data_IF_335235786679
#
_entry.id   IF_335235786679
#
_cell.length_a   1.000
_cell.length_b   1.000
_cell.length_c   1.000
_cell.angle_alpha   90.00
_cell.angle_beta   90.00
_cell.angle_gamma   90.00
#
_symmetry.space_group_name_H-M   'P 1'
#
loop_
_entity.id
_entity.type
_entity.pdbx_description
1 polymer ?
#
# COMPACT_ATOMS: atom_id res chain seq x y z
N UNK A 1 -0.57 -45.15 59.96
CA UNK A 1 -1.18 -45.66 58.76
C UNK A 1 -1.82 -44.90 58.18
N UNK A 2 -1.21 -44.00 57.37
CA UNK A 2 -1.44 -44.28 55.77
C UNK A 2 -2.78 -44.18 54.99
N UNK A 3 -2.70 -43.03 54.12
CA UNK A 3 -2.38 -42.74 52.84
C UNK A 3 -3.30 -42.05 52.33
N UNK A 4 -3.22 -41.17 51.27
CA UNK A 4 -2.42 -40.46 50.06
C UNK A 4 -2.41 -39.27 49.66
N UNK A 5 -1.43 -38.72 48.90
CA UNK A 5 -1.73 -37.31 48.32
C UNK A 5 -1.31 -38.07 47.04
N UNK A 6 -2.32 -36.78 46.17
CA UNK A 6 -2.91 -36.55 44.99
C UNK A 6 -1.98 -37.28 43.86
N UNK A 7 -2.60 -37.18 42.54
CA UNK A 7 -1.69 -37.07 41.16
C UNK A 7 -2.61 -36.14 40.57
N UNK A 8 -1.84 -34.83 40.03
CA UNK A 8 -2.52 -33.65 39.09
C UNK A 8 -2.00 -34.46 38.19
N UNK A 9 -2.56 -34.88 36.61
CA UNK A 9 -3.06 -35.34 35.87
C UNK A 9 -2.25 -33.98 34.54
N UNK A 10 -1.11 -33.97 34.19
CA UNK A 10 -0.84 -33.02 33.05
C UNK A 10 -1.55 -32.94 32.19
N UNK A 11 -1.57 -31.99 30.83
CA UNK A 11 -1.77 -32.28 29.53
C UNK A 11 -2.62 -31.22 29.01
N UNK A 12 -2.40 -30.69 27.76
CA UNK A 12 -0.86 -30.27 27.35
C UNK A 12 -1.53 -28.62 26.37
N UNK A 13 -0.50 -28.15 26.49
CA UNK A 13 -0.30 -26.43 25.68
C UNK A 13 0.49 -26.22 25.11
N UNK A 14 0.86 -27.14 23.95
CA UNK A 14 2.63 -27.18 22.98
C UNK A 14 2.16 -25.88 22.19
N UNK A 15 2.43 -24.60 22.69
CA UNK A 15 2.76 -23.69 21.63
C UNK A 15 3.78 -23.92 20.32
N UNK A 16 3.43 -24.22 19.17
CA UNK A 16 4.36 -23.84 18.14
C UNK A 16 5.29 -23.01 18.26
N UNK A 17 5.88 -22.00 18.89
CA UNK A 17 6.58 -20.86 18.35
C UNK A 17 7.63 -22.03 17.53
N UNK A 18 7.99 -21.05 16.34
CA UNK A 18 8.78 -21.35 15.13
C UNK A 18 9.96 -20.15 15.74
N UNK A 19 11.18 -20.71 15.90
CA UNK A 19 11.88 -19.84 16.35
C UNK A 19 12.50 -19.23 15.08
N UNK A 20 13.17 -18.11 15.47
CA UNK A 20 14.21 -17.41 14.45
C UNK A 20 15.09 -18.13 13.89
N UNK A 21 15.15 -18.29 12.14
CA UNK A 21 15.93 -19.05 11.73
C UNK A 21 17.92 -18.31 12.37
N UNK A 22 18.40 -18.89 13.19
CA UNK A 22 19.25 -18.60 13.41
C UNK A 22 20.09 -19.43 12.61
N UNK A 23 21.52 -19.05 11.97
CA UNK A 23 21.97 -19.81 11.17
C UNK A 23 22.97 -20.93 11.98
N UNK A 24 22.35 -21.80 12.00
CA UNK A 24 23.08 -23.11 12.75
C UNK A 24 24.19 -23.57 12.11
N UNK A 25 25.61 -23.33 12.89
CA UNK A 25 27.05 -23.33 12.15
C UNK A 25 26.68 -25.10 11.71
N UNK A 26 27.42 -25.07 10.68
CA UNK A 26 27.09 -25.91 9.61
C UNK A 26 27.96 -27.36 10.52
N UNK A 27 26.92 -28.56 10.57
CA UNK A 27 27.01 -29.47 10.93
C UNK A 27 28.90 -30.19 10.56
N UNK A 28 29.47 -30.40 11.80
CA UNK A 28 31.31 -30.71 11.38
C UNK A 28 31.15 -31.64 10.34
N UNK A 29 32.42 -30.93 9.34
CA UNK A 29 32.98 -31.41 7.95
C UNK A 29 32.23 -30.39 7.18
N UNK A 30 31.48 -29.87 6.90
CA UNK A 30 30.14 -29.00 5.66
C UNK A 30 31.06 -28.01 5.56
N UNK A 31 31.71 -27.62 4.15
CA UNK A 31 32.32 -26.54 3.31
C UNK A 31 31.33 -26.01 3.55
N UNK A 32 30.83 -24.45 3.38
CA UNK A 32 30.00 -23.22 3.06
C UNK A 32 31.06 -22.15 2.39
N UNK A 33 31.12 -22.48 0.91
CA UNK A 33 31.61 -21.30 0.08
C UNK A 33 30.27 -20.82 -0.99
N UNK A 34 29.19 -20.69 -0.71
CA UNK A 34 28.18 -20.44 -1.32
C UNK A 34 28.24 -18.76 -1.43
N UNK A 35 29.04 -17.74 -0.73
CA UNK A 35 29.35 -16.56 -0.48
C UNK A 35 30.18 -16.22 -1.43
N UNK A 36 31.28 -17.35 -1.72
CA UNK A 36 32.49 -17.04 -2.82
C UNK A 36 31.53 -17.53 -4.30
N UNK A 37 30.92 -18.08 -4.43
CA UNK A 37 29.83 -18.64 -5.70
C UNK A 37 29.11 -17.14 -6.03
N UNK A 38 28.89 -16.78 -5.02
CA UNK A 38 27.52 -15.66 -5.16
C UNK A 38 28.44 -14.28 -6.06
N UNK A 39 29.70 -14.05 -5.31
CA UNK A 39 30.79 -12.87 -5.57
C UNK A 39 31.78 -13.21 -7.21
N UNK A 40 31.79 -14.89 -7.06
CA UNK A 40 32.37 -15.23 -8.79
C UNK A 40 30.69 -14.65 -9.74
N UNK A 41 29.69 -14.95 -9.42
CA UNK A 41 28.59 -14.73 -10.46
C UNK A 41 28.41 -13.55 -10.34
N UNK A 42 28.21 -12.50 -9.11
CA UNK A 42 28.25 -11.10 -9.10
C UNK A 42 29.07 -10.51 -10.27
N UNK A 43 30.54 -10.55 -9.74
CA UNK A 43 31.37 -10.43 -10.96
C UNK A 43 31.00 -9.97 -12.39
N UNK A 44 30.26 -11.06 -12.92
CA UNK A 44 29.98 -11.30 -14.47
C UNK A 44 28.95 -9.97 -14.62
N UNK A 45 28.71 -9.28 -13.89
CA UNK A 45 27.52 -8.61 -14.14
C UNK A 45 28.11 -7.06 -15.07
N UNK A 46 27.54 -7.27 -16.11
CA UNK A 46 28.02 -6.55 -17.24
C UNK A 46 29.16 -6.61 -18.07
N UNK A 47 30.16 -8.12 -17.65
CA UNK A 47 30.97 -8.23 -18.11
C UNK A 47 30.97 -8.89 -19.76
N UNK A 48 31.46 -8.65 -20.91
CA UNK A 48 30.73 -8.98 -22.16
C UNK A 48 31.66 -10.89 -22.28
N UNK A 49 32.76 -10.79 -21.34
CA UNK A 49 33.08 -12.43 -21.21
C UNK A 49 32.10 -13.37 -21.15
N UNK A 50 31.85 -13.99 -21.25
CA UNK A 50 31.05 -15.29 -21.34
C UNK A 50 29.45 -14.88 -21.23
N UNK A 51 29.26 -13.80 -22.12
CA UNK A 51 27.92 -13.10 -22.41
C UNK A 51 27.42 -13.73 -23.24
N UNK A 52 25.78 -14.14 -23.62
CA UNK A 52 25.33 -15.11 -24.76
C UNK A 52 23.83 -14.21 -24.82
N UNK A 53 23.67 -13.00 -24.13
CA UNK A 53 22.71 -12.54 -24.64
C UNK A 53 23.07 -11.21 -24.62
N UNK A 54 22.37 -10.12 -25.06
CA UNK A 54 22.73 -8.64 -24.62
C UNK A 54 21.10 -7.81 -24.54
N UNK A 55 21.01 -7.07 -23.68
CA UNK A 55 19.99 -6.64 -23.09
C UNK A 55 19.45 -5.17 -23.73
N UNK A 56 18.53 -4.67 -24.37
CA UNK A 56 18.42 -3.29 -25.11
C UNK A 56 17.50 -2.64 -23.61
N UNK A 57 17.78 -1.68 -23.70
CA UNK A 57 17.28 -0.76 -22.07
C UNK A 57 16.99 0.53 -22.22
N UNK A 58 16.28 1.35 -22.72
CA UNK A 58 16.32 2.73 -22.70
C UNK A 58 17.21 2.93 -23.98
N UNK A 59 17.61 2.31 -25.08
CA UNK A 59 18.79 2.45 -26.48
C UNK A 59 20.20 2.15 -25.84
N UNK A 60 20.46 1.58 -24.20
CA UNK A 60 21.65 1.28 -23.65
C UNK A 60 21.42 -0.42 -23.74
N UNK A 61 22.85 -0.51 -24.47
CA UNK A 61 23.46 -2.47 -24.44
C UNK A 61 24.05 -2.48 -23.13
N UNK A 62 23.46 -3.84 -22.94
CA UNK A 62 23.79 -4.47 -21.43
C UNK A 62 23.90 -5.51 -21.67
N UNK A 63 25.60 -6.27 -21.50
CA UNK A 63 25.67 -7.50 -21.92
C UNK A 63 25.29 -8.75 -20.61
N UNK A 64 24.82 -9.56 -20.58
CA UNK A 64 23.92 -10.50 -19.69
C UNK A 64 23.69 -11.96 -20.26
N UNK A 65 23.74 -12.66 -19.06
CA UNK A 65 23.63 -14.24 -19.14
C UNK A 65 22.32 -15.08 -18.90
N UNK A 66 21.46 -15.49 -20.62
CA UNK A 66 20.98 -16.27 -20.33
C UNK A 66 20.42 -17.15 -19.08
N UNK A 67 21.27 -17.79 -19.06
CA UNK A 67 21.13 -18.63 -17.79
C UNK A 67 21.02 -18.33 -16.44
N UNK A 68 21.73 -17.08 -15.88
CA UNK A 68 21.63 -16.37 -14.61
C UNK A 68 20.08 -15.76 -14.71
N UNK A 69 19.66 -15.12 -15.77
CA UNK A 69 18.32 -14.55 -15.93
C UNK A 69 16.88 -15.37 -15.88
N UNK A 70 17.40 -16.40 -16.81
CA UNK A 70 15.89 -17.74 -16.84
C UNK A 70 16.51 -18.31 -15.47
N UNK A 71 17.16 -18.59 -14.52
CA UNK A 71 17.36 -18.96 -13.22
C UNK A 71 16.78 -18.79 -11.94
N UNK A 72 16.51 -17.20 -12.47
CA UNK A 72 15.76 -16.00 -11.54
C UNK A 72 14.50 -15.43 -11.71
N UNK A 73 14.20 -16.03 -13.06
CA UNK A 73 12.82 -15.46 -13.93
C UNK A 73 12.27 -16.38 -14.27
N UNK A 74 11.27 -16.67 -14.16
CA UNK A 74 9.80 -17.44 -14.81
C UNK A 74 9.65 -16.96 -16.21
N UNK A 75 9.74 -15.45 -16.46
CA UNK A 75 9.15 -14.41 -17.16
C UNK A 75 10.88 -14.57 -18.17
N UNK A 76 12.00 -14.28 -17.56
CA UNK A 76 13.34 -14.36 -18.25
C UNK A 76 13.64 -15.76 -19.19
N UNK A 77 13.09 -16.77 -18.07
CA UNK A 77 13.10 -18.40 -18.79
C UNK A 77 12.27 -18.57 -19.99
N UNK A 78 11.09 -17.75 -19.58
CA UNK A 78 10.18 -17.82 -21.41
C UNK A 78 10.50 -17.37 -22.58
N UNK A 79 11.01 -15.88 -22.16
CA UNK A 79 11.57 -15.01 -23.36
C UNK A 79 12.55 -15.59 -23.60
N UNK A 80 13.69 -16.38 -23.28
CA UNK A 80 15.10 -16.55 -23.80
C UNK A 80 15.26 -18.32 -24.11
N UNK A 81 14.09 -19.10 -23.37
CA UNK A 81 13.95 -20.62 -24.16
C UNK A 81 12.54 -20.87 -23.90
N UNK A 82 11.77 -20.21 -24.37
CA UNK A 82 10.09 -20.24 -24.86
C UNK A 82 9.65 -20.50 -26.29
N UNK A 83 11.08 -20.72 -26.95
CA UNK A 83 10.85 -21.12 -28.67
C UNK A 83 10.10 -20.05 -29.23
N UNK A 84 10.05 -18.85 -28.82
CA UNK A 84 9.80 -17.65 -29.75
C UNK A 84 11.18 -16.89 -30.62
N UNK A 85 10.93 -16.03 -31.07
CA UNK A 85 11.83 -15.53 -31.95
C UNK A 85 13.06 -15.09 -31.09
N UNK A 86 12.72 -14.29 -30.13
CA UNK A 86 13.61 -13.93 -28.99
C UNK A 86 14.40 -14.58 -28.14
N UNK A 87 14.34 -16.22 -28.34
CA UNK A 87 15.51 -17.36 -27.57
C UNK A 87 16.42 -17.70 -28.62
N UNK A 88 16.14 -16.94 -29.71
CA UNK A 88 17.34 -17.08 -30.80
C UNK A 88 18.14 -16.03 -31.39
N UNK A 89 17.36 -14.56 -30.83
CA UNK A 89 18.28 -13.17 -30.69
C UNK A 89 19.31 -13.09 -29.62
N UNK A 90 20.54 -12.79 -30.64
CA UNK A 90 21.83 -12.29 -29.41
C UNK A 90 21.31 -10.69 -28.84
N UNK A 91 20.73 -10.04 -29.40
CA UNK A 91 19.89 -8.66 -28.56
C UNK A 91 18.55 -8.66 -28.47
N UNK A 92 18.51 -8.54 -27.08
CA UNK A 92 16.63 -8.53 -26.65
C UNK A 92 16.14 -7.53 -26.43
N UNK A 93 15.34 -6.48 -26.76
CA UNK A 93 14.71 -5.22 -26.23
C UNK A 93 13.71 -5.23 -25.39
N UNK A 94 14.22 -4.79 -24.25
CA UNK A 94 13.30 -4.76 -23.04
C UNK A 94 12.47 -3.31 -23.72
N UNK A 95 11.24 -3.38 -23.66
CA UNK A 95 10.50 -2.06 -23.95
C UNK A 95 9.83 -1.66 -22.42
N UNK A 96 9.52 -0.11 -23.26
CA UNK A 96 8.77 0.51 -22.05
C UNK A 96 9.26 0.41 -20.51
N UNK A 97 10.73 -0.48 -20.88
CA UNK A 97 11.08 -0.63 -19.47
C UNK A 97 12.50 0.71 -18.47
N UNK A 98 12.38 1.45 -17.60
CA UNK A 98 13.06 2.13 -17.08
C UNK A 98 14.54 1.73 -17.04
N UNK A 99 15.30 2.54 -17.70
CA UNK A 99 16.64 1.93 -17.46
C UNK A 99 17.50 2.12 -15.90
N UNK A 100 17.16 3.04 -15.49
CA UNK A 100 17.88 3.41 -14.29
C UNK A 100 17.14 1.90 -12.89
N UNK A 101 15.87 1.87 -13.12
CA UNK A 101 15.50 0.69 -12.10
C UNK A 101 15.60 -0.97 -13.08
N UNK A 102 16.36 -0.76 -13.91
CA UNK A 102 16.47 -2.16 -14.66
C UNK A 102 17.73 -2.38 -14.18
N UNK A 103 18.72 -1.18 -14.37
CA UNK A 103 19.79 -1.83 -14.08
C UNK A 103 20.22 -2.04 -12.36
N UNK A 104 19.45 -1.50 -11.59
CA UNK A 104 19.42 -1.96 -10.22
C UNK A 104 18.39 -3.27 -10.17
N UNK A 105 17.56 -4.19 -11.16
CA UNK A 105 17.34 -5.26 -10.88
C UNK A 105 18.12 -6.07 -11.33
N UNK A 106 19.01 -5.91 -12.27
CA UNK A 106 20.01 -6.50 -13.10
C UNK A 106 21.00 -6.88 -11.94
N UNK A 107 21.33 -5.86 -11.36
CA UNK A 107 22.35 -6.20 -10.01
C UNK A 107 21.56 -6.93 -9.06
N UNK A 108 20.60 -6.69 -8.52
CA UNK A 108 19.96 -7.86 -7.92
C UNK A 108 19.90 -9.43 -8.10
N UNK A 109 19.37 -9.21 -10.20
CA UNK A 109 19.74 -10.91 -10.21
C UNK A 109 21.32 -11.55 -10.16
N UNK A 110 22.23 -10.51 -10.35
CA UNK A 110 23.82 -11.55 -9.71
C UNK A 110 23.97 -11.30 -8.55
N UNK A 111 23.59 -10.64 -7.96
CA UNK A 111 24.57 -10.07 -6.21
C UNK A 111 23.30 -10.69 -5.09
N UNK A 112 22.39 -10.65 -5.33
CA UNK A 112 20.88 -11.68 -4.33
C UNK A 112 20.82 -9.67 -3.85
N UNK A 113 21.28 -8.73 -3.90
CA UNK A 113 21.54 -7.62 -3.07
C UNK A 113 20.73 -6.17 -3.72
N UNK A 114 19.87 -5.50 -2.90
CA UNK A 114 19.62 -4.11 -3.59
C UNK A 114 19.01 -3.54 -2.51
N UNK A 115 19.76 -2.20 -2.55
CA UNK A 115 20.28 -0.96 -1.46
C UNK A 115 18.74 0.14 -2.03
N UNK A 116 17.63 -0.09 -1.23
CA UNK A 116 16.61 0.58 -1.50
C UNK A 116 16.90 1.96 -0.92
N UNK A 117 17.43 2.17 0.11
CA UNK A 117 17.75 3.42 0.99
C UNK A 117 18.23 4.23 0.06
N UNK A 118 18.31 5.94 0.13
CA UNK A 118 19.05 6.83 -0.34
C UNK A 118 18.41 6.90 -2.04
N UNK A 119 17.94 5.92 -2.31
CA UNK A 119 17.18 5.84 -4.00
C UNK A 119 15.71 6.98 -3.81
N UNK A 120 15.22 7.61 -5.09
CA UNK A 120 14.99 8.53 -5.37
C UNK A 120 13.63 7.89 -5.46
N UNK A 121 11.49 7.89 -4.94
CA UNK A 121 10.69 7.44 -4.84
C UNK A 121 10.39 6.92 -5.86
N UNK A 122 10.62 8.00 -7.56
CA UNK A 122 10.29 7.15 -8.62
C UNK A 122 11.08 5.83 -9.11
N UNK A 123 11.94 5.97 -8.53
CA UNK A 123 13.38 4.66 -9.18
C UNK A 123 12.42 3.68 -8.15
N UNK A 124 12.39 3.62 -7.21
CA UNK A 124 11.87 2.75 -5.79
C UNK A 124 10.32 2.00 -6.83
N UNK A 125 9.61 3.27 -6.78
CA UNK A 125 8.10 2.58 -7.57
C UNK A 125 8.37 1.75 -8.72
N UNK A 126 9.45 1.92 -9.68
CA UNK A 126 9.84 1.79 -10.98
C UNK A 126 10.43 0.42 -10.38
N UNK A 127 10.98 -0.01 -9.68
CA UNK A 127 11.43 -1.35 -9.02
C UNK A 127 10.84 -2.09 -8.56
N UNK A 128 9.65 -1.46 -8.24
CA UNK A 128 8.25 -2.24 -7.39
C UNK A 128 7.40 -3.01 -8.98
N UNK A 129 7.49 -1.29 -9.57
CA UNK A 129 6.89 -2.55 -11.44
C UNK A 129 7.41 -3.59 -12.18
N UNK A 130 9.21 -3.29 -12.21
CA UNK A 130 9.78 -4.45 -13.02
C UNK A 130 9.89 -5.84 -11.85
N UNK A 131 9.68 -6.07 -10.33
CA UNK A 131 9.95 -6.67 -10.02
C UNK A 131 8.66 -7.80 -10.07
N UNK A 132 7.37 -6.71 -9.94
CA UNK A 132 5.80 -7.28 -10.72
C UNK A 132 5.92 -7.98 -12.29
N UNK A 133 6.65 -6.90 -13.05
CA UNK A 133 6.56 -7.44 -14.28
C UNK A 133 7.06 -9.10 -14.43
N UNK A 134 8.15 -8.76 -13.96
CA UNK A 134 9.32 -10.01 -14.36
C UNK A 134 9.39 -10.86 -13.14
N UNK A 135 8.15 -11.26 -12.50
CA UNK A 135 7.81 -11.90 -11.46
C UNK A 135 9.26 -12.03 -10.59
N UNK A 136 9.53 -11.38 -9.76
CA UNK A 136 10.61 -11.74 -8.89
C UNK A 136 9.67 -10.92 -7.28
N UNK A 137 8.93 -12.22 -6.69
CA UNK A 137 7.79 -11.71 -5.71
C UNK A 137 8.80 -11.52 -4.42
N UNK A 138 10.09 -12.06 -3.78
CA UNK A 138 10.77 -11.65 -3.37
C UNK A 138 11.42 -10.75 -2.99
N UNK A 139 11.66 -10.14 -4.36
CA UNK A 139 11.94 -8.45 -4.41
C UNK A 139 10.87 -7.97 -4.06
N UNK A 140 9.75 -7.78 -4.77
CA UNK A 140 8.31 -7.33 -4.88
C UNK A 140 7.78 -6.91 -2.98
N UNK A 141 7.88 -8.06 -2.78
CA UNK A 141 7.71 -8.12 -0.92
C UNK A 141 8.92 -7.42 -0.35
N UNK A 142 9.89 -7.50 -0.54
CA UNK A 142 11.12 -6.85 -0.05
C UNK A 142 10.77 -5.15 -0.14
N UNK A 143 10.48 -5.00 -1.25
CA UNK A 143 10.12 -3.20 -2.21
C UNK A 143 8.73 -2.87 -1.38
N UNK A 144 7.65 -3.64 -1.24
CA UNK A 144 6.60 -3.61 -0.32
C UNK A 144 6.67 -2.93 0.71
N UNK A 145 7.54 -3.92 1.70
CA UNK A 145 7.68 -3.45 2.92
C UNK A 145 9.05 -2.44 3.34
N UNK A 146 9.45 -2.43 2.49
CA UNK A 146 10.51 -0.82 2.36
C UNK A 146 9.42 0.31 2.35
N UNK A 147 8.71 0.82 1.55
CA UNK A 147 7.45 1.58 0.67
C UNK A 147 6.66 1.34 2.26
N UNK A 148 6.24 0.78 2.83
CA UNK A 148 5.68 0.61 4.11
C UNK A 148 6.18 1.14 5.46
N UNK A 149 7.86 1.44 5.36
CA UNK A 149 8.65 2.04 6.53
C UNK A 149 8.62 3.56 6.20
N UNK A 150 8.22 3.84 4.83
CA UNK A 150 8.69 5.59 3.89
C UNK A 150 7.65 6.03 3.91
N UNK A 151 6.10 5.61 4.59
CA UNK A 151 4.83 6.10 3.79
C UNK A 151 4.92 8.19 4.06
N UNK A 152 4.34 8.69 3.59
CA UNK A 152 4.66 9.71 4.17
C UNK A 152 3.43 10.57 3.00
N UNK A 153 2.70 11.88 3.33
CA UNK A 153 1.79 12.66 3.34
C UNK A 153 2.22 12.97 1.16
N UNK A 154 3.69 13.19 1.48
CA UNK A 154 4.32 13.37 -0.20
C UNK A 154 3.86 12.41 -1.67
N UNK A 155 4.27 11.07 -0.61
CA UNK A 155 4.57 9.71 -1.63
C UNK A 155 3.52 8.82 -1.32
N UNK A 156 2.06 9.00 -0.61
CA UNK A 156 1.56 7.99 -0.20
C UNK A 156 0.38 7.86 -1.16
N UNK A 157 0.10 8.61 -1.62
CA UNK A 157 -1.09 8.59 -3.09
C UNK A 157 -0.39 7.46 -4.41
N UNK A 158 0.66 7.93 -4.27
CA UNK A 158 1.45 7.19 -5.53
C UNK A 158 1.73 5.77 -5.65
N UNK A 159 2.01 5.44 -4.30
CA UNK A 159 2.75 3.90 -3.53
C UNK A 159 1.06 3.41 -3.80
N UNK A 160 -0.20 4.12 -3.07
CA UNK A 160 -1.54 3.57 -3.12
C UNK A 160 -1.98 2.99 -3.89
N UNK A 161 -1.92 3.94 -5.46
CA UNK A 161 -1.75 3.83 -6.64
C UNK A 161 -1.42 2.40 -7.43
N UNK A 162 -0.17 2.37 -7.13
CA UNK A 162 0.44 1.32 -6.99
C UNK A 162 0.86 -0.09 -6.87
N UNK A 163 -0.03 -0.01 -4.87
CA UNK A 163 -0.01 -1.11 -4.63
C UNK A 163 -1.52 -1.59 -5.12
N UNK A 164 -2.78 -0.51 -5.67
CA UNK A 164 -3.86 -1.68 -5.80
C UNK A 164 -3.96 -1.86 -7.08
N UNK A 165 -2.86 -1.16 -8.39
CA UNK A 165 -2.58 -1.80 -10.06
C UNK A 165 -2.19 -2.98 -9.73
N UNK A 166 -0.94 -3.37 -9.09
CA UNK A 166 -0.38 -4.48 -8.88
C UNK A 166 -0.94 -5.23 -7.74
N UNK A 167 -2.35 -5.13 -7.29
CA UNK A 167 -2.83 -5.84 -6.40
C UNK A 167 -2.03 -6.58 -4.81
N UNK A 168 -1.35 -5.30 -4.14
CA UNK A 168 -0.79 -5.39 -3.07
C UNK A 168 -1.10 -5.27 -1.60
N UNK A 169 -1.87 -6.44 -1.29
CA UNK A 169 -3.14 -5.88 -0.42
C UNK A 169 -2.31 -5.68 0.77
N UNK A 170 -1.27 -6.12 1.25
CA UNK A 170 -0.89 -5.55 2.59
C UNK A 170 0.21 -4.29 2.43
N UNK A 171 0.63 -3.53 1.13
CA UNK A 171 1.15 -2.63 1.30
C UNK A 171 -0.46 -0.81 0.95
N UNK A 172 -1.67 -1.75 0.44
CA UNK A 172 -2.50 -1.17 -0.07
C UNK A 172 -3.29 -0.96 1.34
N UNK A 173 -3.55 -2.04 2.37
CA UNK A 173 -3.97 -1.64 3.42
C UNK A 173 -2.89 -0.58 4.23
N UNK A 174 -1.76 -1.16 4.24
CA UNK A 174 -0.75 0.10 5.15
C UNK A 174 -1.10 1.97 4.48
N UNK A 175 -1.57 1.87 3.38
CA UNK A 175 -1.36 3.30 2.66
C UNK A 175 -3.23 3.62 2.90
N UNK A 176 -4.13 2.61 3.02
CA UNK A 176 -5.67 2.90 3.58
C UNK A 176 -5.74 3.59 5.04
N UNK A 177 -4.17 2.71 6.20
CA UNK A 177 -4.34 2.98 7.45
C UNK A 177 -3.89 4.67 7.73
N UNK A 178 -2.71 4.93 6.70
CA UNK A 178 -1.88 6.16 6.63
C UNK A 178 -2.30 6.91 6.20
N UNK A 179 -4.06 6.65 4.98
CA UNK A 179 -4.58 8.08 4.23
C UNK A 179 -5.57 8.72 5.19
N UNK A 180 -6.15 7.25 6.18
CA UNK A 180 -7.47 7.86 7.13
C UNK A 180 -7.09 8.35 7.92
N UNK A 181 -5.57 8.32 8.41
CA UNK A 181 -5.02 9.16 9.44
C UNK A 181 -4.75 10.98 9.26
N UNK A 182 -4.20 10.46 8.27
CA UNK A 182 -3.89 12.21 7.70
C UNK A 182 -4.38 12.61 6.61
N UNK A 183 -5.93 12.25 6.98
CA UNK A 183 -6.92 12.75 5.53
C UNK A 183 -6.92 14.41 5.16
N UNK A 184 -6.78 15.35 5.95
CA UNK A 184 -6.76 16.49 5.94
C UNK A 184 -5.08 16.59 5.05
N UNK A 185 -4.18 16.63 5.47
CA UNK A 185 -2.69 17.11 5.31
C UNK A 185 -2.85 16.30 3.40
N UNK A 186 -3.57 15.13 3.61
CA UNK A 186 -3.35 14.60 2.25
C UNK A 186 -4.31 15.46 0.99
N UNK A 187 -5.24 15.57 1.73
CA UNK A 187 -6.22 16.38 0.39
C UNK A 187 -5.83 18.11 0.30
N UNK A 188 -5.16 18.55 1.36
CA UNK A 188 -4.65 19.25 0.54
C UNK A 188 -2.64 19.75 -0.12
N UNK A 189 -2.69 18.27 -0.29
CA UNK A 189 -1.46 17.92 -0.85
C UNK A 189 -1.43 17.51 -2.58
N UNK A 190 -0.20 18.07 -2.73
CA UNK A 190 -0.05 18.03 -4.42
C UNK A 190 -0.08 16.17 -4.47
N UNK A 191 0.32 15.29 -4.07
CA UNK A 191 0.43 14.02 -4.00
C UNK A 191 -1.02 13.28 -4.44
N UNK A 192 -2.05 14.13 -4.15
CA UNK A 192 -3.64 13.60 -4.17
C UNK A 192 -3.73 13.76 -5.55
N UNK A 193 -3.34 14.69 -5.59
CA UNK A 193 -3.33 15.56 -7.34
C UNK A 193 -3.11 14.40 -8.70
N UNK A 194 -2.56 13.23 -8.42
CA UNK A 194 -1.20 12.33 -8.84
C UNK A 194 -2.51 10.91 -8.25
N UNK A 195 -3.58 11.13 -7.81
CA UNK A 195 -4.20 9.86 -7.81
C UNK A 195 -4.81 9.39 -9.34
N UNK A 196 -5.25 7.94 -9.56
CA UNK A 196 -6.24 7.88 -10.57
C UNK A 196 -7.30 8.07 -10.02
N UNK A 197 -8.37 8.09 -10.72
CA UNK A 197 -9.86 8.36 -10.45
C UNK A 197 -10.45 7.10 -9.80
N UNK A 198 -9.99 5.83 -10.19
CA UNK A 198 -10.44 4.39 -9.38
C UNK A 198 -10.14 4.68 -8.15
N UNK A 199 -8.74 5.07 -7.45
CA UNK A 199 -8.50 4.82 -6.48
C UNK A 199 -8.76 5.97 -5.41
N UNK A 200 -8.79 7.08 -6.00
CA UNK A 200 -9.73 8.07 -5.85
C UNK A 200 -11.24 8.04 -5.60
N UNK A 201 -12.20 7.13 -6.22
CA UNK A 201 -13.08 6.89 -5.73
C UNK A 201 -13.48 5.79 -4.71
N UNK A 202 -12.18 5.13 -4.81
CA UNK A 202 -12.55 3.79 -3.78
C UNK A 202 -12.28 4.74 -2.50
N UNK A 203 -10.70 5.76 -2.06
CA UNK A 203 -10.99 6.34 -1.37
C UNK A 203 -11.50 6.99 -0.71
N UNK A 204 -12.51 8.32 -1.27
CA UNK A 204 -13.87 8.65 -0.70
C UNK A 204 -14.54 8.12 -0.42
N UNK A 205 -15.09 6.96 -1.13
CA UNK A 205 -15.99 6.30 -0.61
C UNK A 205 -15.91 5.27 0.81
N UNK A 206 -15.00 5.46 1.57
CA UNK A 206 -15.00 5.08 2.83
C UNK A 206 -15.35 5.77 3.69
N UNK A 207 -15.93 5.27 4.56
CA UNK A 207 -16.69 5.84 5.58
C UNK A 207 -15.56 6.23 6.82
N UNK A 208 -14.27 5.78 6.78
CA UNK A 208 -13.29 5.67 7.28
C UNK A 208 -12.40 6.89 7.36
N UNK A 209 -12.37 7.60 5.90
CA UNK A 209 -12.00 8.81 5.57
C UNK A 209 -12.34 9.93 5.89
N UNK A 210 -11.86 10.02 7.11
CA UNK A 210 -12.50 11.52 7.82
C UNK A 210 -12.01 12.47 7.64
N UNK A 211 -12.43 13.53 7.07
CA UNK A 211 -12.69 14.96 6.75
C UNK A 211 -13.60 15.53 6.50
N UNK A 212 -13.73 17.14 6.68
CA UNK A 212 -15.33 18.11 6.35
C UNK A 212 -15.33 17.72 5.18
N UNK A 213 -16.56 17.45 4.59
CA UNK A 213 -17.37 17.37 3.00
C UNK A 213 -16.86 18.17 2.42
N UNK A 214 -16.71 19.20 2.53
CA UNK A 214 -16.31 20.34 1.91
C UNK A 214 -14.98 20.63 1.43
N UNK A 215 -13.90 19.97 2.40
CA UNK A 215 -12.95 20.22 1.97
C UNK A 215 -12.36 19.22 1.03
N UNK A 216 -13.09 18.05 1.02
CA UNK A 216 -13.31 16.81 0.53
C UNK A 216 -13.79 17.28 -1.50
N UNK A 217 -14.99 18.18 -0.86
CA UNK A 217 -14.90 18.62 -2.10
C UNK A 217 -14.31 19.36 -3.47
N UNK A 218 -14.12 20.05 -2.65
CA UNK A 218 -12.97 21.04 -3.25
C UNK A 218 -11.78 20.43 -3.56
N UNK A 219 -10.73 19.95 -2.81
CA UNK A 219 -10.09 18.61 -3.64
C UNK A 219 -10.33 18.12 -4.64
N UNK A 220 -11.38 16.84 -4.70
CA UNK A 220 -12.15 16.54 -5.74
C UNK A 220 -12.42 17.67 -7.48
N UNK A 221 -12.52 18.88 -6.67
CA UNK A 221 -12.88 19.99 -7.39
C UNK A 221 -11.16 20.16 -8.50
N UNK A 222 -10.36 20.19 -7.45
CA UNK A 222 -8.91 20.93 -7.89
C UNK A 222 -8.18 19.42 -8.86
N UNK A 223 -8.01 17.98 -8.33
CA UNK A 223 -7.82 17.15 -8.87
C UNK A 223 -8.82 17.17 -10.32
N UNK A 224 -9.82 17.33 -10.16
CA UNK A 224 -11.12 17.52 -11.58
C UNK A 224 -10.25 18.30 -12.67
N UNK A 225 -9.75 19.89 -12.24
CA UNK A 225 -8.91 20.55 -13.02
C UNK A 225 -8.00 20.30 -13.38
N UNK A 226 -7.40 19.54 -12.76
CA UNK A 226 -5.78 18.66 -12.81
C UNK A 226 -5.87 17.64 -14.43
N UNK A 227 -6.65 17.01 -14.24
CA UNK A 227 -7.17 15.55 -14.63
C UNK A 227 -8.31 16.24 -15.51
N UNK A 228 -8.35 16.96 -16.74
CA UNK A 228 -9.09 17.39 -17.84
C UNK A 228 -9.87 15.91 -18.69
N UNK A 229 -9.09 15.03 -19.01
CA UNK A 229 -9.27 13.54 -19.42
C UNK A 229 -10.29 12.78 -18.92
N UNK A 230 -9.97 13.02 -17.39
CA UNK A 230 -10.95 12.02 -16.83
C UNK A 230 -12.37 12.67 -16.40
N UNK A 231 -13.32 11.80 -16.54
CA UNK A 231 -14.56 12.17 -16.07
C UNK A 231 -14.70 12.20 -14.31
N UNK A 232 -15.06 12.91 -13.62
CA UNK A 232 -15.22 13.43 -12.03
C UNK A 232 -16.77 12.65 -11.74
N UNK A 233 -17.66 13.05 -12.17
CA UNK A 233 -18.77 12.24 -11.94
C UNK A 233 -18.97 11.18 -10.76
N UNK A 234 -18.34 9.90 -11.28
CA UNK A 234 -18.12 8.80 -10.31
C UNK A 234 -17.77 8.94 -9.27
N UNK A 235 -16.75 10.19 -9.25
CA UNK A 235 -16.01 10.16 -7.81
C UNK A 235 -17.14 11.10 -7.13
N UNK A 236 -17.57 12.37 -7.67
CA UNK A 236 -18.29 13.52 -7.14
C UNK A 236 -19.74 12.50 -6.28
N UNK A 237 -20.35 11.75 -6.77
CA UNK A 237 -21.07 10.72 -6.55
C UNK A 237 -20.88 10.18 -4.93
N UNK A 238 -19.62 10.12 -4.48
CA UNK A 238 -18.67 9.54 -3.45
C UNK A 238 -18.89 10.87 -2.67
N UNK A 239 -19.03 11.83 -2.79
CA UNK A 239 -19.01 12.92 -1.50
C UNK A 239 -20.61 12.94 -1.72
N UNK A 240 -20.57 13.23 0.21
CA UNK A 240 -21.64 13.08 0.70
C UNK A 240 -22.51 14.55 0.99
N UNK A 241 -22.90 14.96 -0.16
CA UNK A 241 -23.78 16.14 0.01
C UNK A 241 -24.74 16.84 1.03
N UNK A 242 -25.46 15.56 1.15
CA UNK A 242 -26.12 16.30 2.88
C UNK A 242 -25.80 16.15 3.84
N UNK A 243 -23.65 16.13 3.83
CA UNK A 243 -23.30 16.60 4.94
C UNK A 243 -22.79 18.13 4.75
N UNK A 244 -22.76 18.44 3.84
CA UNK A 244 -22.41 20.26 3.34
C UNK A 244 -23.36 20.90 4.04
N UNK A 245 -23.05 22.43 4.94
CA UNK A 245 -24.07 23.33 4.58
C UNK A 245 -25.03 24.27 3.71
N UNK A 246 -26.42 24.29 3.92
CA UNK A 246 -26.87 24.79 3.27
C UNK A 246 -25.78 26.15 2.07
N UNK A 247 -25.33 27.30 2.89
CA UNK A 247 -24.33 28.11 2.44
C UNK A 247 -23.35 27.45 1.59
N UNK A 248 -22.63 26.33 1.93
CA UNK A 248 -21.43 25.95 1.07
C UNK A 248 -22.24 25.32 -0.36
N UNK A 249 -23.44 24.74 -0.02
CA UNK A 249 -23.94 24.13 -1.70
C UNK A 249 -24.18 24.96 -1.86
N UNK A 250 -24.91 26.06 -1.79
CA UNK A 250 -24.97 27.22 -3.11
C UNK A 250 -24.05 28.08 -3.45
N UNK A 251 -22.98 28.31 -2.16
CA UNK A 251 -21.23 29.14 -2.77
C UNK A 251 -20.24 28.28 -2.90
N UNK A 252 -20.37 26.98 -2.48
CA UNK A 252 -18.95 26.08 -3.12
C UNK A 252 -19.36 25.28 -3.95
N UNK A 253 -20.54 24.59 -4.14
CA UNK A 253 -20.73 23.84 -5.21
C UNK A 253 -21.26 24.15 -6.41
N UNK A 254 -22.21 24.81 -6.29
CA UNK A 254 -22.83 25.30 -7.41
C UNK A 254 -22.32 26.17 -8.52
N UNK A 255 -21.17 26.98 -8.02
CA UNK A 255 -20.46 27.77 -8.89
C UNK A 255 -19.53 26.72 -9.85
N UNK A 256 -19.14 25.61 -9.21
CA UNK A 256 -18.26 24.77 -10.05
C UNK A 256 -18.86 24.56 -11.60
N UNK A 257 -20.40 24.11 -11.72
CA UNK A 257 -21.16 23.25 -12.54
C UNK A 257 -20.97 21.80 -12.57
N UNK A 258 -20.12 21.52 -11.69
CA UNK A 258 -19.78 20.06 -11.67
C UNK A 258 -20.84 18.83 -11.05
N UNK A 259 -21.80 19.12 -10.38
CA UNK A 259 -22.89 18.77 -9.65
C UNK A 259 -23.92 19.39 -10.75
N UNK A 260 -25.22 18.70 -11.10
CA UNK A 260 -26.55 19.08 -11.51
C UNK A 260 -27.35 20.02 -10.18
N UNK A 261 -28.06 21.10 -10.82
CA UNK A 261 -29.02 21.67 -9.94
C UNK A 261 -30.14 20.90 -8.85
N UNK A 262 -30.37 19.70 -9.63
CA UNK A 262 -31.55 18.86 -9.00
C UNK A 262 -30.94 18.01 -7.71
N UNK A 263 -29.52 17.94 -7.66
CA UNK A 263 -28.53 16.83 -6.78
C UNK A 263 -28.28 18.01 -5.06
N UNK A 264 -28.25 19.39 -6.43
CA UNK A 264 -27.91 20.46 -5.16
C UNK A 264 -29.16 20.22 -4.60
N UNK A 265 -30.69 20.66 -4.86
CA UNK A 265 -31.77 20.93 -4.37
C UNK A 265 -32.39 19.68 -3.74
N UNK A 266 -31.83 18.28 -3.96
CA UNK A 266 -31.94 16.92 -3.19
C UNK A 266 -31.26 17.41 -1.92
N UNK A 267 -30.12 17.51 -1.75
CA UNK A 267 -29.26 17.70 -1.01
C UNK A 267 -29.69 18.27 0.13
N UNK A 268 -29.89 19.84 0.05
CA UNK A 268 -30.82 20.35 0.85
C UNK A 268 -32.07 19.96 1.04
N UNK A 269 -33.27 19.60 0.93
CA UNK A 269 -33.84 18.66 0.85
C UNK A 269 -33.61 17.67 2.14
N UNK A 270 -32.41 16.62 2.20
CA UNK A 270 -32.11 15.55 2.89
C UNK A 270 -31.78 16.57 3.80
N UNK A 271 -30.85 17.73 3.48
CA UNK A 271 -30.30 18.73 4.98
C UNK A 271 -31.15 18.79 6.14
N UNK A 272 -32.39 19.52 5.57
CA UNK A 272 -33.83 19.54 6.23
C UNK A 272 -34.19 19.30 6.94
N UNK A 273 -34.80 17.70 6.16
CA UNK A 273 -36.16 16.77 6.38
C UNK A 273 -35.41 15.28 7.33
N UNK A 274 -34.18 15.14 7.05
CA UNK A 274 -33.62 14.08 7.66
C UNK A 274 -33.18 14.35 9.35
N UNK A 275 -33.20 13.56 10.22
CA UNK A 275 -33.09 13.66 11.15
C UNK A 275 -31.43 13.60 11.63
N UNK A 276 -30.37 14.04 12.10
CA UNK A 276 -29.04 14.25 12.49
C UNK A 276 -28.20 12.59 12.32
N UNK A 277 -29.31 12.17 13.01
CA UNK A 277 -28.40 10.63 13.66
C UNK A 277 -28.62 9.68 12.34
N UNK A 278 -29.75 10.09 11.36
CA UNK A 278 -29.57 9.07 10.01
C UNK A 278 -29.19 9.58 8.91
N UNK A 279 -27.92 10.86 9.27
CA UNK A 279 -26.99 11.56 8.26
C UNK A 279 -25.86 10.36 7.70
N UNK A 280 -25.70 10.11 7.00
CA UNK A 280 -24.48 9.29 6.15
C UNK A 280 -23.03 9.46 6.59
N UNK A 281 -23.23 10.16 8.42
CA UNK A 281 -21.33 10.55 8.66
C UNK A 281 -20.42 9.63 7.69
N UNK A 282 -19.05 10.44 8.12
CA UNK A 282 -17.93 9.36 7.76
C UNK A 282 -17.36 9.31 9.10
N UNK A 283 -16.98 8.04 9.88
CA UNK A 283 -16.87 7.38 10.61
C UNK A 283 -15.77 6.52 10.94
N UNK A 284 -15.10 6.11 12.04
CA UNK A 284 -13.65 5.48 12.32
C UNK A 284 -14.23 4.85 13.34
N UNK A 285 -14.66 3.11 13.53
CA UNK A 285 -14.85 2.24 14.59
C UNK A 285 -13.65 2.02 15.34
N UNK A 286 -13.68 2.43 16.39
CA UNK A 286 -12.57 2.48 17.30
C UNK A 286 -12.64 1.02 18.24
N UNK A 287 -12.88 0.52 17.86
CA UNK A 287 -12.97 -0.89 18.55
C UNK A 287 -12.06 -0.98 19.76
N UNK A 288 -12.70 -0.76 21.25
CA UNK A 288 -11.76 -1.03 22.63
C UNK A 288 -11.93 -2.97 22.41
N UNK A 289 -10.92 -3.58 22.22
CA UNK A 289 -10.63 -5.18 22.49
C UNK A 289 -10.67 -5.38 24.22
N UNK A 290 -12.37 -5.36 24.54
CA UNK A 290 -11.93 -5.12 26.00
C UNK A 290 -11.74 -6.84 25.93
N UNK A 291 -11.09 -7.69 26.07
CA UNK A 291 -10.90 -8.63 26.86
C UNK A 291 -11.59 -9.90 27.69
N UNK A 292 -12.37 -10.98 27.66
CA UNK A 292 -13.53 -11.19 28.75
C UNK A 292 -12.66 -11.88 29.50
N UNK A 293 -11.70 -12.46 28.92
CA UNK A 293 -10.68 -13.07 29.86
C UNK A 293 -9.44 -12.88 31.46
N UNK A 294 -10.05 -11.66 32.00
CA UNK A 294 -9.76 -11.09 32.96
C UNK A 294 -10.92 -10.12 34.09
N UNK A 295 -10.75 -10.72 34.77
CA UNK A 295 -11.89 -9.84 35.91
C UNK A 295 -11.36 -8.44 36.56
N UNK A 296 -10.72 -8.11 35.16
CA UNK A 296 -10.30 -6.51 35.39
C UNK A 296 -11.51 -5.18 35.34
N UNK A 297 -11.86 -4.75 35.82
CA UNK A 297 -12.83 -3.82 35.72
C UNK A 297 -12.26 -2.09 35.11
N UNK A 298 -13.05 -1.80 33.71
CA UNK A 298 -12.43 -0.78 33.35
C UNK A 298 -13.48 0.34 33.89
N UNK A 299 -13.40 1.79 33.35
CA UNK A 299 -14.14 2.92 33.75
C UNK A 299 -13.57 3.31 32.19
N UNK A 300 -14.95 3.86 31.37
CA UNK A 300 -14.22 4.52 30.18
C UNK A 300 -15.39 5.55 29.84
N UNK A 301 -15.08 7.20 29.02
CA UNK A 301 -15.78 7.85 28.30
C UNK A 301 -15.47 8.02 27.31
N UNK A 302 -16.88 8.48 26.43
CA UNK A 302 -17.15 8.14 24.66
C UNK A 302 -17.15 9.45 24.26
N UNK A 303 -16.57 10.06 23.41
CA UNK A 303 -16.40 11.64 22.93
C UNK A 303 -16.58 11.36 21.26
N UNK A 304 -17.65 11.76 20.22
CA UNK A 304 -17.59 12.27 19.74
C UNK A 304 -16.96 13.16 18.95
N UNK A 305 -16.70 13.78 17.89
CA UNK A 305 -16.16 14.79 17.44
C UNK A 305 -16.94 14.85 15.60
N UNK A 306 -17.33 15.87 15.10
CA UNK A 306 -17.68 15.86 13.79
C UNK A 306 -16.25 17.05 12.87
N UNK A 307 -15.36 17.47 13.68
CA UNK A 307 -14.41 18.81 13.59
C UNK A 307 -12.83 17.73 14.03
N UNK A 308 -12.73 17.05 14.26
CA UNK A 308 -11.67 17.02 15.35
C UNK A 308 -11.20 17.66 16.44
N UNK A 309 -11.78 19.25 16.52
CA UNK A 309 -11.50 20.18 17.21
C UNK A 309 -12.15 20.22 18.24
N UNK A 310 -13.63 20.02 18.37
CA UNK A 310 -14.50 19.99 19.16
C UNK A 310 -15.15 18.65 19.79
N UNK A 311 -14.66 18.57 21.03
CA UNK A 311 -15.28 16.69 21.46
C UNK A 311 -16.07 17.02 22.51
N UNK A 312 -17.38 16.12 21.91
CA UNK A 312 -18.55 16.42 22.50
C UNK A 312 -18.77 14.47 23.25
N UNK A 313 -18.64 14.53 24.60
CA UNK A 313 -18.71 13.35 25.51
C UNK A 313 -19.95 12.93 25.57
N UNK A 314 -20.59 11.89 24.76
CA UNK A 314 -21.54 11.22 24.52
C UNK A 314 -21.87 9.95 25.76
N UNK A 315 -20.42 9.34 26.40
CA UNK A 315 -21.01 8.15 27.53
C UNK A 315 -19.80 8.36 28.57
N UNK A 316 -19.97 8.68 29.81
CA UNK A 316 -19.56 8.60 30.79
C UNK A 316 -20.00 7.63 31.88
N UNK A 317 -18.85 6.74 32.13
CA UNK A 317 -18.66 5.70 32.76
C UNK A 317 -17.52 5.81 33.59
N UNK A 318 -16.86 6.78 33.41
CA UNK A 318 -15.52 6.79 34.65
C UNK A 318 -15.47 6.47 36.01
N UNK A 319 -16.70 6.73 36.29
CA UNK A 319 -17.40 6.39 37.60
C UNK A 319 -17.93 4.95 38.15
N UNK A 320 -18.33 4.23 36.93
CA UNK A 320 -18.83 3.58 37.02
C UNK A 320 -17.76 1.84 36.61
N UNK A 321 -17.75 0.81 37.53
CA UNK A 321 -16.84 -0.19 37.29
C UNK A 321 -17.47 -0.97 36.08
N UNK A 322 -17.20 -1.28 34.88
CA UNK A 322 -17.73 -2.39 33.63
C UNK A 322 -16.95 -3.29 33.76
N UNK A 323 -17.93 -4.21 33.23
CA UNK A 323 -17.25 -5.09 32.80
C UNK A 323 -17.69 -5.36 31.38
#
# INVERSE_FOLDING_TARGET
>A
MGDSQCPESGDPTGALTTPPLEASSPPEGQLNHVGWLAEHIGSLLLQPEYSDVTLVVGGARLPAHRLILASCSSYFRALLYGGMRESQEEEVVLRDTPREAFELLLRYIYTGQLQLAGLKEDVVLEVLELSHLYGFLELEAGVSRFLEQVLGVRNVCRIYDRACLYQLGALAQACRLFVDRHAMAILNSDSFLNLSPVVLREMIGRDSFFAPEVDIFRAVCSWAAHNPSSDPKPILEMVRLPLLTVPELLNVVRPTDLVGPDCILDAIQLCTETRDADRPYRGSLCGLLLWDCDSRQYSYYVEVSVDQQNWTMVADRRQELCR
#
